data_IF_426235858627
#
_entry.id   IF_426235858627
#
_cell.length_a   1.000
_cell.length_b   1.000
_cell.length_c   1.000
_cell.angle_alpha   90.00
_cell.angle_beta   90.00
_cell.angle_gamma   90.00
#
_symmetry.space_group_name_H-M   'P 1'
#
loop_
_entity.id
_entity.type
_entity.pdbx_description
1 polymer ?
#
# COMPACT_ATOMS: atom_id res chain seq x y z
N UNK A 1 -36.24 24.88 -57.78
CA UNK A 1 -35.34 23.73 -58.47
C UNK A 1 -36.40 22.64 -58.13
N UNK A 2 -35.84 21.59 -59.36
CA UNK A 2 -36.23 20.40 -60.01
C UNK A 2 -35.26 19.37 -59.04
N UNK A 3 -35.90 18.50 -58.61
CA UNK A 3 -34.77 16.88 -58.34
C UNK A 3 -34.25 16.49 -58.80
N UNK A 4 -32.99 15.92 -59.09
CA UNK A 4 -32.73 14.66 -59.24
C UNK A 4 -31.99 13.53 -57.92
N UNK A 5 -32.57 12.57 -57.95
CA UNK A 5 -31.57 11.92 -57.60
C UNK A 5 -30.86 10.69 -58.41
N UNK A 6 -30.13 9.85 -57.89
CA UNK A 6 -29.62 9.01 -58.71
C UNK A 6 -29.17 7.80 -57.68
N UNK A 7 -29.92 6.59 -57.91
CA UNK A 7 -29.63 5.66 -57.56
C UNK A 7 -28.56 4.90 -58.03
N UNK A 8 -27.99 4.16 -57.21
CA UNK A 8 -26.88 3.31 -57.24
C UNK A 8 -27.48 1.66 -57.12
N UNK A 9 -27.30 1.05 -57.49
CA UNK A 9 -27.84 -0.74 -57.33
C UNK A 9 -27.21 -1.38 -56.53
N UNK A 10 -27.11 -2.33 -55.92
CA UNK A 10 -26.80 -3.04 -54.80
C UNK A 10 -26.29 -4.47 -55.78
N UNK A 11 -25.24 -5.33 -54.46
CA UNK A 11 -24.77 -6.31 -54.47
C UNK A 11 -24.65 -6.93 -52.91
N UNK A 12 -25.98 -8.05 -52.94
CA UNK A 12 -26.55 -8.98 -51.93
C UNK A 12 -25.72 -10.40 -51.93
N UNK A 13 -25.91 -11.19 -50.92
CA UNK A 13 -25.88 -12.77 -50.64
C UNK A 13 -24.87 -12.98 -50.30
N UNK A 14 -24.16 -13.27 -49.17
CA UNK A 14 -23.60 -14.44 -48.83
C UNK A 14 -23.87 -14.37 -47.09
N UNK A 15 -25.29 -14.77 -46.63
CA UNK A 15 -25.60 -15.88 -45.36
C UNK A 15 -25.29 -17.59 -45.97
N UNK A 16 -24.61 -17.89 -45.40
CA UNK A 16 -25.06 -19.59 -45.11
C UNK A 16 -24.77 -19.87 -43.59
N UNK A 17 -25.89 -20.03 -43.12
CA UNK A 17 -25.55 -20.95 -41.77
C UNK A 17 -25.84 -22.73 -42.19
N UNK A 18 -25.12 -23.15 -41.23
CA UNK A 18 -25.84 -25.09 -41.47
C UNK A 18 -24.90 -25.58 -39.97
N UNK A 19 -25.77 -25.60 -39.45
CA UNK A 19 -25.95 -27.00 -38.16
C UNK A 19 -24.91 -27.48 -37.88
N UNK A 20 -25.27 -27.61 -36.15
CA UNK A 20 -25.13 -28.22 -35.41
C UNK A 20 -24.76 -30.06 -35.13
N UNK A 21 -24.71 -30.66 -34.46
CA UNK A 21 -23.30 -31.84 -34.19
C UNK A 21 -23.98 -32.95 -34.08
N UNK A 22 -22.82 -33.59 -34.10
CA UNK A 22 -23.10 -35.10 -32.86
C UNK A 22 -21.67 -35.07 -32.21
N UNK A 23 -21.40 -36.05 -30.77
CA UNK A 23 -22.06 -36.22 -29.99
C UNK A 23 -20.80 -36.96 -29.03
N UNK A 24 -21.70 -36.86 -28.02
CA UNK A 24 -21.31 -37.49 -26.94
C UNK A 24 -19.46 -38.26 -27.00
N UNK A 25 -18.55 -37.96 -26.05
CA UNK A 25 -17.93 -39.25 -25.40
C UNK A 25 -17.95 -38.25 -23.75
N UNK A 26 -18.03 -38.91 -22.91
CA UNK A 26 -17.96 -39.07 -21.78
C UNK A 26 -16.37 -39.73 -21.45
N UNK A 27 -15.18 -38.77 -20.89
CA UNK A 27 -14.40 -39.11 -20.47
C UNK A 27 -14.26 -38.69 -19.13
N UNK A 28 -14.32 -39.76 -18.12
CA UNK A 28 -14.38 -39.55 -16.53
C UNK A 28 -12.44 -39.57 -16.31
N UNK A 29 -11.89 -38.94 -16.46
CA UNK A 29 -10.59 -38.78 -15.50
C UNK A 29 -11.30 -38.37 -14.21
N UNK A 30 -11.15 -39.47 -13.45
CA UNK A 30 -11.15 -39.29 -11.52
C UNK A 30 -10.11 -38.51 -11.48
N UNK A 31 -9.41 -37.59 -11.07
CA UNK A 31 -8.03 -36.98 -10.71
C UNK A 31 -8.22 -36.60 -9.08
N UNK A 32 -8.23 -37.60 -8.33
CA UNK A 32 -8.27 -37.07 -6.81
C UNK A 32 -6.97 -36.43 -6.74
N UNK A 33 -7.00 -34.74 -6.78
CA UNK A 33 -6.00 -34.48 -5.99
C UNK A 33 -6.47 -34.22 -4.90
N UNK A 34 -5.73 -35.03 -4.05
CA UNK A 34 -5.97 -35.35 -2.08
C UNK A 34 -4.84 -33.64 -1.89
N UNK A 35 -5.29 -32.89 -1.45
CA UNK A 35 -5.30 -31.70 -0.69
C UNK A 35 -4.51 -32.26 0.00
N UNK A 36 -2.86 -32.20 0.68
CA UNK A 36 -1.83 -32.12 1.69
C UNK A 36 -2.80 -31.16 2.73
N UNK A 37 -3.57 -31.25 3.03
CA UNK A 37 -4.19 -30.01 4.25
C UNK A 37 -2.28 -30.23 5.57
N UNK A 38 -1.75 -29.08 5.78
CA UNK A 38 -0.36 -29.03 6.36
C UNK A 38 -1.64 -27.90 7.61
N UNK A 39 -2.01 -28.66 8.75
CA UNK A 39 -2.48 -27.89 9.87
C UNK A 39 -1.22 -27.84 11.05
N UNK A 40 -0.62 -26.39 10.59
CA UNK A 40 0.46 -26.14 11.82
C UNK A 40 -0.69 -25.39 12.58
N UNK A 41 -1.16 -25.37 13.83
CA UNK A 41 -1.49 -25.40 14.86
C UNK A 41 -0.55 -25.03 15.82
N UNK A 42 -0.62 -23.96 15.71
CA UNK A 42 0.75 -23.51 16.57
C UNK A 42 -0.23 -23.40 18.23
N UNK A 43 -0.14 -24.48 18.97
CA UNK A 43 -0.90 -23.86 20.30
C UNK A 43 -0.01 -23.61 20.94
N UNK A 44 -0.86 -22.29 21.03
CA UNK A 44 -0.60 -20.75 22.03
C UNK A 44 -0.44 -21.63 23.56
N UNK A 45 0.67 -22.02 23.85
CA UNK A 45 0.98 -22.77 25.55
C UNK A 45 0.19 -20.86 26.18
N UNK A 46 -0.60 -21.12 27.65
CA UNK A 46 -0.45 -20.38 28.71
C UNK A 46 0.74 -20.17 29.16
N UNK A 47 1.35 -19.46 29.31
CA UNK A 47 2.71 -19.48 30.58
C UNK A 47 2.00 -18.77 31.70
N UNK A 48 1.93 -19.97 32.91
CA UNK A 48 1.57 -20.09 33.93
C UNK A 48 2.22 -18.44 34.89
N UNK A 49 1.67 -17.52 35.69
CA UNK A 49 1.61 -16.46 36.96
C UNK A 49 3.10 -16.96 37.43
N UNK A 50 3.81 -16.11 37.38
CA UNK A 50 5.01 -16.03 38.55
C UNK A 50 4.38 -15.38 39.24
N UNK A 51 4.13 -15.72 40.44
CA UNK A 51 3.64 -15.39 41.86
C UNK A 51 4.86 -14.78 42.69
N UNK A 52 4.93 -13.06 42.52
CA UNK A 52 6.04 -12.35 43.76
C UNK A 52 5.49 -12.30 44.72
N UNK A 53 6.36 -13.39 45.71
CA UNK A 53 6.66 -13.26 47.09
C UNK A 53 6.20 -12.09 47.41
N UNK A 54 4.96 -12.02 48.48
CA UNK A 54 4.37 -10.94 49.28
C UNK A 54 5.60 -10.99 50.36
N UNK A 55 6.53 -9.79 50.48
CA UNK A 55 7.45 -9.90 51.85
C UNK A 55 6.64 -8.45 52.43
N UNK A 56 6.06 -9.60 53.60
CA UNK A 56 5.55 -9.20 54.87
C UNK A 56 6.58 -7.89 55.43
N UNK A 57 6.16 -6.60 56.25
CA UNK A 57 7.39 -6.29 57.00
C UNK A 57 7.06 -6.37 58.18
N UNK A 58 7.80 -7.47 59.18
CA UNK A 58 7.22 -7.58 60.52
C UNK A 58 8.66 -6.92 61.56
N UNK A 59 9.11 -5.60 62.09
CA UNK A 59 9.53 -5.80 63.32
C UNK A 59 11.04 -5.40 63.16
N UNK A 60 10.85 -4.12 64.25
CA UNK A 60 12.00 -4.39 65.43
C UNK A 60 13.29 -3.25 65.20
N UNK A 61 12.81 -1.95 65.45
CA UNK A 61 14.18 -0.96 65.80
C UNK A 61 14.94 -2.24 66.45
N UNK A 62 15.98 -1.61 66.24
CA UNK A 62 17.72 -1.78 67.12
C UNK A 62 18.61 -0.66 67.15
N UNK A 63 18.57 0.11 67.78
CA UNK A 63 19.48 1.38 67.77
C UNK A 63 20.92 0.50 68.06
N UNK A 64 22.11 0.79 66.77
CA UNK A 64 23.29 0.40 66.78
C UNK A 64 24.30 1.67 65.93
N UNK A 65 25.00 1.88 67.07
CA UNK A 65 25.65 3.31 67.35
C UNK A 65 27.07 3.11 66.23
N UNK A 66 27.15 4.50 65.80
CA UNK A 66 28.29 4.93 64.81
C UNK A 66 29.41 4.28 63.40
N UNK A 67 29.06 5.61 62.61
CA UNK A 67 30.17 5.96 62.36
C UNK A 67 30.37 5.12 60.67
N UNK A 68 29.93 5.97 59.51
CA UNK A 68 30.50 5.47 58.23
C UNK A 68 29.50 5.38 56.95
N UNK A 69 30.07 7.02 56.57
CA UNK A 69 29.74 6.70 54.73
C UNK A 69 28.04 7.19 54.58
N UNK A 70 27.93 8.55 54.34
CA UNK A 70 26.26 9.03 53.63
C UNK A 70 27.34 8.81 52.60
N UNK A 71 26.80 7.53 51.58
CA UNK A 71 26.84 7.37 50.01
C UNK A 71 25.68 8.30 49.75
N UNK A 72 25.98 9.72 49.14
CA UNK A 72 24.66 10.25 48.43
C UNK A 72 24.29 9.26 47.25
N UNK A 73 22.99 8.89 46.97
CA UNK A 73 21.98 8.69 45.87
C UNK A 73 21.77 9.10 45.13
N UNK A 74 22.53 10.14 44.19
CA UNK A 74 22.75 11.51 43.42
C UNK A 74 23.75 11.75 42.50
N UNK A 75 23.21 11.82 41.02
CA UNK A 75 22.89 11.85 40.10
C UNK A 75 23.64 11.64 38.84
N UNK A 76 22.54 10.90 37.75
CA UNK A 76 22.83 9.92 37.08
C UNK A 76 22.28 11.13 36.23
N UNK A 77 23.36 11.86 35.87
CA UNK A 77 23.27 13.33 35.05
C UNK A 77 22.76 13.16 33.14
N UNK A 78 21.96 13.90 32.77
CA UNK A 78 21.33 13.30 31.60
C UNK A 78 22.51 13.26 30.57
N UNK A 79 23.18 12.14 29.77
CA UNK A 79 24.48 12.46 29.01
C UNK A 79 23.12 13.25 27.66
N UNK A 80 24.14 14.20 27.30
CA UNK A 80 23.55 15.27 26.05
C UNK A 80 23.20 14.26 24.43
N UNK A 81 21.52 14.93 24.40
CA UNK A 81 21.70 13.94 23.70
C UNK A 81 22.45 14.02 22.27
N UNK A 82 22.92 13.21 21.34
CA UNK A 82 24.02 13.20 20.19
C UNK A 82 23.20 14.25 19.27
N UNK A 83 23.65 14.88 18.43
CA UNK A 83 23.19 16.22 17.75
C UNK A 83 22.46 14.93 16.51
N UNK A 84 21.17 15.23 15.64
CA UNK A 84 20.38 14.62 14.30
C UNK A 84 21.42 14.61 13.66
N UNK A 85 21.15 13.76 12.57
CA UNK A 85 21.77 13.21 11.88
C UNK A 85 21.68 13.95 10.41
N UNK A 86 22.82 15.02 9.65
CA UNK A 86 22.13 16.19 9.21
C UNK A 86 21.48 15.83 7.79
N UNK A 87 20.51 16.41 7.78
CA UNK A 87 19.45 16.00 6.88
C UNK A 87 19.52 16.62 5.78
N UNK A 88 20.16 16.46 4.94
CA UNK A 88 19.73 17.13 3.06
C UNK A 88 19.16 18.02 3.05
N UNK A 89 19.04 19.21 2.65
CA UNK A 89 17.81 20.43 2.70
C UNK A 89 17.31 20.03 1.64
N UNK A 90 16.16 20.59 0.86
CA UNK A 90 15.47 20.32 -0.54
C UNK A 90 15.88 21.03 -1.54
N UNK A 91 16.60 22.20 -1.19
CA UNK A 91 17.37 22.89 -2.06
C UNK A 91 18.42 21.58 -3.21
N UNK A 92 19.53 21.45 -1.80
CA UNK A 92 20.17 20.36 -2.64
C UNK A 92 20.05 19.19 -3.43
N UNK A 93 18.41 18.61 -3.29
CA UNK A 93 18.13 17.61 -4.73
C UNK A 93 17.55 18.46 -5.95
N UNK A 94 17.25 20.08 -5.79
CA UNK A 94 16.69 20.58 -7.15
C UNK A 94 17.86 20.28 -8.21
N UNK A 95 18.78 19.92 -8.44
CA UNK A 95 19.65 19.67 -9.89
C UNK A 95 19.16 18.87 -10.10
N UNK A 96 19.47 17.43 -8.94
CA UNK A 96 19.33 16.00 -9.48
C UNK A 96 18.21 15.55 -9.84
N UNK A 97 16.61 16.18 -9.26
CA UNK A 97 15.50 15.91 -9.28
C UNK A 97 15.34 15.14 -10.47
N UNK A 98 15.71 15.65 -11.87
CA UNK A 98 15.14 15.73 -13.07
C UNK A 98 16.06 14.29 -13.74
N UNK A 99 16.86 14.25 -13.23
CA UNK A 99 17.96 12.48 -13.76
C UNK A 99 17.42 11.57 -12.73
N UNK A 100 16.65 12.26 -11.55
CA UNK A 100 16.10 11.02 -10.42
C UNK A 100 14.80 10.69 -11.19
N UNK A 101 13.75 11.54 -11.20
CA UNK A 101 12.62 11.64 -12.39
C UNK A 101 12.78 10.68 -13.15
N UNK A 102 13.72 10.55 -14.44
CA UNK A 102 13.44 10.18 -15.57
C UNK A 102 14.45 8.32 -15.27
N UNK A 103 15.10 7.96 -14.40
CA UNK A 103 15.64 7.21 -14.17
C UNK A 103 14.69 6.15 -13.35
N UNK A 104 13.56 6.96 -12.22
CA UNK A 104 12.80 6.18 -11.84
C UNK A 104 11.49 5.89 -12.18
N UNK A 105 10.83 7.23 -13.31
CA UNK A 105 9.29 7.10 -13.75
C UNK A 105 9.78 6.28 -15.06
N UNK A 106 10.24 6.92 -15.86
CA UNK A 106 10.83 6.83 -17.68
C UNK A 106 11.15 5.32 -17.94
N UNK A 107 12.52 5.19 -16.34
CA UNK A 107 12.82 3.40 -16.75
C UNK A 107 12.46 2.70 -15.94
N UNK A 108 11.99 3.24 -14.86
CA UNK A 108 11.22 2.39 -14.14
C UNK A 108 12.52 1.45 -13.34
N UNK A 109 13.18 1.86 -12.68
CA UNK A 109 14.51 1.30 -12.13
C UNK A 109 14.13 1.24 -10.86
N UNK A 110 14.82 0.41 -10.18
CA UNK A 110 15.00 0.23 -8.46
C UNK A 110 15.57 1.62 -7.99
N UNK A 111 14.69 2.37 -7.08
CA UNK A 111 15.61 3.48 -6.03
C UNK A 111 17.09 3.37 -5.72
N UNK A 112 17.67 1.59 -5.49
CA UNK A 112 18.85 1.22 -5.16
C UNK A 112 19.74 1.61 -6.55
N UNK A 113 19.33 1.14 -7.27
CA UNK A 113 19.90 1.38 -8.51
C UNK A 113 20.08 2.85 -8.91
N UNK A 114 19.08 3.90 -8.78
CA UNK A 114 19.00 5.43 -9.36
C UNK A 114 20.10 5.84 -8.27
N UNK A 115 19.87 5.82 -6.69
CA UNK A 115 20.81 5.69 -5.97
C UNK A 115 22.26 5.82 -6.34
N UNK A 116 22.83 4.62 -6.59
CA UNK A 116 24.25 4.19 -7.36
C UNK A 116 24.51 5.06 -8.22
N UNK A 117 23.51 5.03 -9.39
CA UNK A 117 24.04 5.84 -10.49
C UNK A 117 24.40 7.12 -10.40
N UNK A 118 23.49 8.42 -9.75
CA UNK A 118 23.92 9.82 -9.59
C UNK A 118 24.35 9.58 -8.01
N UNK A 119 24.94 8.69 -7.52
CA UNK A 119 26.47 8.76 -6.37
C UNK A 119 27.51 8.44 -7.70
N UNK A 120 27.64 7.85 -8.55
CA UNK A 120 28.80 7.60 -10.02
C UNK A 120 28.65 8.86 -10.57
N UNK A 121 27.56 9.03 -11.02
CA UNK A 121 27.33 10.24 -12.01
C UNK A 121 27.77 11.46 -11.65
N UNK A 122 27.31 12.13 -10.14
CA UNK A 122 27.79 13.34 -9.42
C UNK A 122 28.29 13.34 -7.97
N UNK A 123 28.71 12.31 -7.51
CA UNK A 123 29.23 12.56 -6.40
C UNK A 123 28.06 12.47 -5.38
N UNK A 124 27.01 12.74 -5.58
CA UNK A 124 25.85 12.81 -4.17
C UNK A 124 25.45 11.60 -3.49
N UNK A 125 25.82 11.60 -2.59
CA UNK A 125 25.55 10.59 -1.38
C UNK A 125 24.56 11.29 -0.49
N UNK A 126 23.65 10.09 -0.50
CA UNK A 126 22.22 10.39 -0.04
C UNK A 126 21.69 8.93 0.53
N UNK A 127 20.89 9.33 1.64
CA UNK A 127 20.57 7.59 1.92
C UNK A 127 19.28 6.84 1.27
N UNK A 128 18.95 5.53 1.14
CA UNK A 128 18.10 5.35 0.67
C UNK A 128 16.53 5.75 1.13
N UNK A 129 16.20 6.17 1.87
CA UNK A 129 15.23 6.54 2.98
C UNK A 129 14.97 8.30 2.24
N UNK A 130 16.14 8.77 2.27
CA UNK A 130 15.52 10.09 1.72
C UNK A 130 15.22 10.59 -0.24
N UNK A 131 15.80 9.49 -0.59
CA UNK A 131 15.23 9.49 -2.04
C UNK A 131 13.80 8.97 -2.10
N UNK A 132 13.53 7.84 -0.89
CA UNK A 132 11.95 7.32 -1.01
C UNK A 132 11.38 8.89 -0.83
N UNK A 133 11.71 9.78 0.36
CA UNK A 133 10.68 10.87 0.31
C UNK A 133 10.61 11.29 -0.27
N UNK A 134 11.89 11.98 -0.94
CA UNK A 134 12.19 13.07 -1.77
C UNK A 134 11.09 12.50 -3.60
N UNK A 135 10.69 11.17 -3.58
CA UNK A 135 10.03 10.44 -4.71
C UNK A 135 8.54 10.97 -4.24
N UNK A 136 8.61 11.08 -3.11
CA UNK A 136 6.34 11.28 -2.78
C UNK A 136 6.51 12.21 -2.30
N UNK A 137 7.39 13.13 -2.10
CA UNK A 137 7.31 14.89 -2.32
C UNK A 137 6.99 14.92 -3.62
N UNK A 138 7.24 15.13 -4.58
CA UNK A 138 7.42 14.83 -6.09
C UNK A 138 6.32 14.36 -6.66
N UNK A 139 5.04 13.72 -5.50
CA UNK A 139 4.45 12.72 -6.42
C UNK A 139 4.78 11.87 -7.18
N UNK A 140 5.82 10.90 -7.64
CA UNK A 140 5.71 9.95 -8.46
C UNK A 140 6.37 8.69 -7.69
N UNK A 141 5.48 8.18 -6.71
CA UNK A 141 5.56 6.61 -6.05
C UNK A 141 4.27 6.10 -6.69
N UNK A 142 5.28 5.20 -7.09
CA UNK A 142 4.77 3.60 -7.77
C UNK A 142 3.69 3.17 -6.86
N UNK A 143 2.72 3.68 -6.13
CA UNK A 143 1.88 3.16 -5.08
C UNK A 143 0.71 4.21 -4.58
N UNK A 144 -0.32 3.98 -4.75
CA UNK A 144 -1.58 4.88 -5.26
C UNK A 144 -1.66 4.95 -3.11
N UNK A 145 -1.76 6.47 -2.91
CA UNK A 145 -2.35 6.59 -1.59
C UNK A 145 -3.16 6.16 -1.11
N UNK A 146 -3.75 6.04 0.21
CA UNK A 146 -4.84 5.30 0.98
C UNK A 146 -6.19 6.88 1.14
N UNK A 147 -5.34 8.07 0.66
CA UNK A 147 -6.73 8.92 0.76
C UNK A 147 -7.15 9.24 -0.86
N UNK A 148 -6.16 8.91 -2.09
CA UNK A 148 -6.37 9.09 -3.14
C UNK A 148 -7.26 7.72 -3.34
N UNK A 149 -7.18 6.33 -3.27
CA UNK A 149 -7.79 5.56 -3.34
C UNK A 149 -9.27 5.72 -2.83
N UNK A 150 -9.25 6.27 -1.35
CA UNK A 150 -10.69 6.69 -1.17
C UNK A 150 -11.36 7.63 -2.09
N UNK A 151 -11.18 8.56 -2.37
CA UNK A 151 -11.49 9.35 -3.18
C UNK A 151 -12.24 8.72 -4.34
N UNK A 152 -11.23 7.44 -4.69
CA UNK A 152 -11.51 6.72 -6.36
C UNK A 152 -12.95 5.92 -6.13
N UNK A 153 -12.96 4.79 -4.88
CA UNK A 153 -13.63 4.27 -4.68
C UNK A 153 -14.89 5.16 -4.23
N UNK A 154 -15.26 6.24 -3.75
CA UNK A 154 -16.22 7.34 -3.45
C UNK A 154 -16.93 7.96 -4.71
N UNK A 155 -15.93 7.96 -6.19
CA UNK A 155 -16.38 8.31 -7.22
C UNK A 155 -17.02 7.03 -7.54
N UNK A 156 -16.80 6.01 -7.45
CA UNK A 156 -17.09 4.55 -8.19
C UNK A 156 -18.31 4.17 -7.79
N UNK A 157 -18.90 4.44 -6.48
CA UNK A 157 -19.75 4.31 -5.36
C UNK A 157 -20.52 5.19 -5.88
N UNK A 158 -20.73 6.28 -5.67
CA UNK A 158 -21.65 7.62 -6.41
C UNK A 158 -22.04 7.40 -7.68
N UNK A 159 -21.33 6.74 -8.85
CA UNK A 159 -21.93 6.19 -9.86
C UNK A 159 -23.28 5.30 -10.28
N UNK A 160 -22.62 3.85 -9.19
CA UNK A 160 -23.04 2.95 -8.56
C UNK A 160 -24.52 3.40 -8.26
N UNK A 161 -24.64 4.45 -7.66
CA UNK A 161 -26.09 4.76 -7.16
C UNK A 161 -27.09 6.18 -7.40
N UNK A 162 -26.47 6.84 -8.45
CA UNK A 162 -26.73 7.56 -8.67
C UNK A 162 -26.74 7.92 -10.28
N UNK A 163 -26.13 7.10 -11.09
CA UNK A 163 -25.76 7.66 -12.22
C UNK A 163 -25.50 6.13 -13.24
N UNK A 164 -26.31 4.90 -12.63
CA UNK A 164 -26.40 3.59 -13.18
C UNK A 164 -26.74 3.41 -14.84
N UNK A 165 -26.72 3.96 -15.65
CA UNK A 165 -27.39 4.10 -16.47
C UNK A 165 -26.10 4.33 -17.85
N UNK A 166 -24.61 4.57 -16.71
CA UNK A 166 -23.76 4.87 -17.56
C UNK A 166 -22.42 3.99 -17.48
N UNK A 167 -21.65 3.81 -18.64
CA UNK A 167 -20.47 3.06 -18.77
C UNK A 167 -19.57 3.18 -17.35
N UNK A 168 -18.79 2.03 -17.02
CA UNK A 168 -17.72 1.68 -16.13
C UNK A 168 -16.41 2.64 -16.22
N UNK A 169 -16.14 3.29 -15.14
CA UNK A 169 -15.10 4.10 -14.92
C UNK A 169 -13.86 3.79 -15.39
N UNK A 170 -12.80 4.05 -15.70
CA UNK A 170 -11.13 4.00 -15.78
C UNK A 170 -11.29 5.38 -15.01
N UNK A 171 -10.12 5.19 -13.99
CA UNK A 171 -9.30 6.01 -12.92
C UNK A 171 -8.05 6.21 -13.27
N UNK A 172 -7.61 7.07 -13.32
CA UNK A 172 -5.73 7.59 -13.76
C UNK A 172 -5.60 8.42 -12.58
N UNK A 173 -4.32 7.58 -11.95
CA UNK A 173 -3.59 8.45 -10.89
C UNK A 173 -2.49 8.74 -11.04
N UNK A 174 -2.21 9.75 -10.87
CA UNK A 174 -0.67 10.22 -11.47
C UNK A 174 0.03 9.48 -12.50
N UNK A 175 -0.66 9.85 -13.31
CA UNK A 175 -0.99 9.30 -14.76
C UNK A 175 -0.67 7.56 -15.09
N UNK A 176 -0.93 6.99 -14.11
CA UNK A 176 -1.54 5.51 -14.14
C UNK A 176 -2.45 5.14 -13.96
N UNK A 177 -3.03 3.99 -14.55
CA UNK A 177 -4.64 3.62 -14.87
C UNK A 177 -4.88 2.95 -13.65
N UNK A 178 -5.71 2.85 -12.99
CA UNK A 178 -5.82 1.61 -11.71
C UNK A 178 -7.06 1.15 -12.11
N UNK A 179 -6.44 -0.41 -11.87
CA UNK A 179 -7.93 -1.65 -12.22
C UNK A 179 -8.32 -1.51 -11.57
N UNK A 180 -10.14 -2.12 -11.72
CA UNK A 180 -10.69 -2.16 -10.74
C UNK A 180 -10.75 -3.11 -10.16
N UNK A 181 -10.16 -4.05 -10.22
CA UNK A 181 -9.94 -5.40 -8.98
C UNK A 181 -9.36 -4.77 -8.05
N UNK A 182 -8.50 -3.91 -8.40
CA UNK A 182 -7.58 -2.92 -7.20
C UNK A 182 -7.99 -2.39 -6.30
N UNK A 183 -9.22 -1.51 -7.04
CA UNK A 183 -10.50 -0.94 -5.79
C UNK A 183 -11.00 -2.25 -5.19
N UNK A 184 -11.67 -2.83 -5.76
CA UNK A 184 -11.89 -4.06 -5.44
C UNK A 184 -11.76 -4.84 -3.91
N UNK A 185 -9.91 -5.02 -4.06
CA UNK A 185 -9.47 -5.81 -2.95
C UNK A 185 -8.59 -4.81 -2.31
N UNK A 186 -9.10 -2.71 -2.38
CA UNK A 186 -8.93 -2.19 -1.55
C UNK A 186 -10.12 -2.11 -0.86
N UNK A 187 -11.36 -2.25 -1.06
CA UNK A 187 -12.54 -2.21 -0.40
C UNK A 187 -12.72 -3.22 0.60
N UNK A 188 -12.34 -4.57 -0.15
CA UNK A 188 -12.43 -5.62 0.83
C UNK A 188 -11.30 -5.34 2.36
N UNK A 189 -10.44 -5.09 2.28
CA UNK A 189 -9.48 -4.90 3.33
C UNK A 189 -10.03 -3.74 3.71
N UNK A 190 -10.88 -3.01 3.99
CA UNK A 190 -10.80 -1.81 4.54
C UNK A 190 -12.81 -2.00 5.08
N UNK A 191 -13.59 -3.14 4.61
CA UNK A 191 -14.88 -3.79 5.30
C UNK A 191 -15.57 -2.63 4.47
N UNK A 192 -15.22 -2.08 3.42
CA UNK A 192 -16.44 -0.86 2.95
C UNK A 192 -17.27 -1.39 2.28
N UNK A 193 -18.56 -1.42 2.01
CA UNK A 193 -19.90 -1.72 1.28
C UNK A 193 -19.46 -1.40 -0.11
N UNK A 194 -19.55 -2.05 -1.02
CA UNK A 194 -19.70 -1.57 -2.60
C UNK A 194 -21.26 -1.10 -2.44
N UNK A 195 -22.55 -0.72 -1.83
CA UNK A 195 -23.85 -0.58 -1.72
C UNK A 195 -24.03 1.10 -1.32
N UNK A 196 -22.64 1.13 -0.10
CA UNK A 196 -23.33 2.49 0.18
C UNK A 196 -22.26 3.57 0.58
N UNK A 197 -22.72 4.35 0.32
CA UNK A 197 -21.80 5.65 0.40
C UNK A 197 -20.40 5.63 1.01
N UNK A 198 -19.34 5.61 0.70
CA UNK A 198 -17.59 6.07 1.96
C UNK A 198 -17.70 7.36 2.27
N UNK A 199 -18.26 7.24 3.46
CA UNK A 199 -17.83 8.61 3.84
C UNK A 199 -17.13 8.27 5.15
N UNK A 200 -15.36 8.76 4.46
CA UNK A 200 -14.63 8.47 6.15
C UNK A 200 -14.92 9.66 6.72
N UNK A 201 -14.77 8.66 8.19
CA UNK A 201 -15.52 10.00 9.77
C UNK A 201 -14.13 10.36 9.39
N UNK A 202 -14.14 12.28 9.42
CA UNK A 202 -12.89 13.38 9.84
C UNK A 202 -11.86 12.91 10.77
N UNK A 203 -11.92 12.48 11.60
CA UNK A 203 -11.14 11.32 12.34
C UNK A 203 -10.15 10.17 11.90
N UNK A 204 -10.30 9.74 10.88
CA UNK A 204 -9.52 9.14 9.81
C UNK A 204 -8.45 9.51 9.28
N UNK A 205 -8.09 10.62 9.58
CA UNK A 205 -7.29 11.88 7.94
C UNK A 205 -6.12 12.23 9.38
N UNK A 206 -5.94 11.74 10.86
CA UNK A 206 -4.96 12.46 11.76
C UNK A 206 -3.39 11.71 11.18
#
# INVERSE_FOLDING_TARGET
MILQATNTPGFFIGVNPTDQPPESSESLHSTQQQFMTVQNHILYSPNPSQDFPIVTPQNMVSLGDSGGSLVSPMERLPKPRKKKAPTRRAKDWEPYKARILDLHDTQNLSLETVKNMIEKEFGFTAGLRQYRTRVSQWGKDKNIKPAEMAAIVRKRQYRKLVDDDKREQSFTVRGRTVEPQKIDRWMNRHEIPQTALYAPSPAAFQ
#
